data_IF_937108173155
#
_entry.id   IF_937108173155
#
_cell.length_a   1.000
_cell.length_b   1.000
_cell.length_c   1.000
_cell.angle_alpha   90.00
_cell.angle_beta   90.00
_cell.angle_gamma   90.00
#
_symmetry.space_group_name_H-M   'P 1'
#
loop_
_entity.id
_entity.type
_entity.pdbx_description
1 polymer ?
#
# COMPACT_ATOMS: atom_id res chain seq x y z
N UNK A 1 -25.88 -9.32 8.83
CA UNK A 1 -24.57 -9.09 8.73
C UNK A 1 -23.50 -8.74 9.73
N UNK A 2 -23.23 -9.49 9.99
CA UNK A 2 -21.78 -9.97 11.13
C UNK A 2 -20.86 -8.79 11.30
N UNK A 3 -20.69 -7.42 11.57
CA UNK A 3 -19.56 -6.78 11.45
C UNK A 3 -18.66 -7.32 12.50
N UNK A 4 -17.72 -8.25 12.26
CA UNK A 4 -16.39 -9.20 13.36
C UNK A 4 -15.22 -8.03 12.99
N UNK A 5 -15.36 -7.16 13.62
CA UNK A 5 -14.31 -6.10 14.06
C UNK A 5 -13.10 -7.49 15.11
N UNK A 6 -12.30 -7.70 14.17
CA UNK A 6 -11.14 -8.23 14.46
C UNK A 6 -10.63 -7.47 15.07
N UNK A 7 -9.30 -7.44 16.01
CA UNK A 7 -8.71 -6.68 16.90
C UNK A 7 -7.95 -5.25 15.96
N UNK A 8 -8.36 -4.07 16.36
CA UNK A 8 -8.13 -2.97 15.72
C UNK A 8 -6.04 -2.65 15.33
N UNK A 9 -5.97 -3.63 14.94
CA UNK A 9 -4.51 -3.92 14.29
C UNK A 9 -4.39 -2.81 13.58
N UNK A 10 -4.38 -1.60 13.95
CA UNK A 10 -3.97 0.29 13.28
C UNK A 10 -3.20 -0.37 11.89
N UNK A 11 -4.10 -0.72 10.56
CA UNK A 11 -3.39 -1.49 9.64
C UNK A 11 -2.55 -0.32 9.14
N UNK A 12 -1.45 -0.27 9.23
CA UNK A 12 -0.65 0.71 8.15
C UNK A 12 -1.20 0.91 7.00
N UNK A 13 -1.19 1.86 7.01
CA UNK A 13 -2.35 2.91 5.54
C UNK A 13 -1.47 2.28 4.30
N UNK A 14 -2.20 1.65 3.85
CA UNK A 14 -1.71 1.36 2.08
C UNK A 14 -1.36 2.87 1.75
N UNK A 15 0.04 2.45 0.75
CA UNK A 15 0.79 4.08 0.28
C UNK A 15 -0.03 4.52 -1.18
N UNK A 16 -0.71 5.19 -0.93
CA UNK A 16 -1.45 5.82 -1.92
C UNK A 16 -1.10 6.00 -3.20
N UNK A 17 0.17 6.16 -3.44
CA UNK A 17 0.39 6.41 -4.68
C UNK A 17 1.40 4.96 -5.27
N UNK A 18 1.31 3.55 -4.89
CA UNK A 18 1.45 2.40 -5.54
C UNK A 18 0.66 1.45 -4.50
N UNK A 19 -0.69 2.18 -4.36
CA UNK A 19 -1.76 1.23 -3.81
C UNK A 19 -1.42 -0.20 -2.73
N UNK A 20 -0.37 -0.52 -2.04
CA UNK A 20 -0.21 -1.38 -1.48
C UNK A 20 1.55 -2.53 -1.98
N UNK A 21 1.20 -2.13 -3.84
CA UNK A 21 2.34 -2.93 -4.38
C UNK A 21 3.78 -2.30 -4.19
N UNK A 22 4.22 -1.07 -3.57
CA UNK A 22 5.30 -0.78 -3.35
C UNK A 22 6.16 -0.59 -4.66
N UNK A 23 5.48 -0.89 -5.34
CA UNK A 23 5.50 -0.33 -6.83
C UNK A 23 5.13 -0.02 -8.22
N UNK A 24 5.23 1.07 -8.46
CA UNK A 24 4.22 2.03 -9.38
C UNK A 24 4.68 2.15 -10.94
N UNK A 25 3.82 1.76 -11.73
CA UNK A 25 4.06 1.79 -13.37
C UNK A 25 4.07 2.92 -13.83
N UNK A 26 5.22 3.49 -14.91
CA UNK A 26 5.28 5.13 -15.56
C UNK A 26 5.82 4.16 -16.82
N UNK A 27 4.31 4.62 -17.44
CA UNK A 27 4.79 3.78 -19.19
C UNK A 27 4.80 2.32 -18.88
N UNK A 28 6.16 1.74 -19.66
CA UNK A 28 6.61 0.65 -19.45
C UNK A 28 7.38 0.33 -18.76
N UNK A 29 7.83 1.31 -18.14
CA UNK A 29 8.82 0.85 -16.74
C UNK A 29 8.17 0.59 -15.16
N UNK A 30 8.29 -0.48 -14.79
CA UNK A 30 8.40 -0.71 -12.91
C UNK A 30 9.20 -0.16 -12.60
N UNK A 31 8.71 0.64 -11.49
CA UNK A 31 9.95 1.77 -10.64
C UNK A 31 9.60 1.33 -8.89
N UNK A 32 10.55 1.42 -8.21
CA UNK A 32 10.44 1.38 -6.81
C UNK A 32 9.46 2.80 -6.89
N UNK A 33 8.18 2.27 -5.80
CA UNK A 33 7.23 3.40 -5.58
C UNK A 33 8.13 4.58 -4.42
N UNK A 34 8.51 5.39 -4.81
CA UNK A 34 9.61 7.08 -3.99
C UNK A 34 8.80 7.67 -2.81
N UNK A 35 7.51 7.28 -2.69
CA UNK A 35 6.67 7.59 -1.28
C UNK A 35 6.61 6.50 -0.20
N UNK A 36 6.37 5.59 -0.34
CA UNK A 36 6.90 4.11 0.42
C UNK A 36 8.25 3.41 0.25
N UNK A 37 9.16 3.25 -0.41
CA UNK A 37 10.61 3.27 -0.85
C UNK A 37 10.56 1.94 -0.99
N UNK A 38 9.16 1.17 -1.82
CA UNK A 38 8.94 0.27 -1.90
C UNK A 38 8.13 -0.83 -0.28
N UNK A 39 7.80 -0.16 0.32
CA UNK A 39 7.10 -1.04 1.18
C UNK A 39 5.64 -1.74 0.85
N UNK A 40 5.41 -0.79 0.12
CA UNK A 40 4.00 -0.78 0.22
C UNK A 40 2.79 0.20 1.41
N UNK A 41 3.42 0.21 1.76
CA UNK A 41 2.41 0.72 3.50
C UNK A 41 3.28 1.90 3.81
N UNK A 42 2.71 3.12 4.27
CA UNK A 42 2.82 4.44 4.93
C UNK A 42 3.06 4.61 6.59
#
# INVERSE_FOLDING_TARGET
MSNEKGPNIKKKQKCKNCEGKGLVKKGNNVVKCQRCKGTGVR
#
